data_IF_290109845341
#
_entry.id   IF_290109845341
#
_cell.length_a   1.000
_cell.length_b   1.000
_cell.length_c   1.000
_cell.angle_alpha   90.00
_cell.angle_beta   90.00
_cell.angle_gamma   90.00
#
_symmetry.space_group_name_H-M   'P 1'
#
loop_
_entity.id
_entity.type
_entity.pdbx_description
1 polymer ?
#
# COMPACT_ATOMS: atom_id res chain seq x y z
N UNK A 1 -14.65 34.64 -33.49
CA UNK A 1 -13.42 33.77 -33.46
C UNK A 1 -14.11 32.52 -33.11
N UNK A 2 -13.20 31.72 -34.27
CA UNK A 2 -13.83 30.47 -33.54
C UNK A 2 -12.46 29.08 -32.99
N UNK A 3 -12.67 28.98 -32.26
CA UNK A 3 -11.64 28.17 -31.40
C UNK A 3 -11.57 26.90 -31.93
N UNK A 4 -10.22 26.38 -32.10
CA UNK A 4 -10.43 24.99 -33.01
C UNK A 4 -10.67 24.01 -32.03
N UNK A 5 -11.57 22.96 -32.81
CA UNK A 5 -12.26 21.53 -32.65
C UNK A 5 -11.09 20.58 -32.12
N UNK A 6 -11.01 20.20 -30.87
CA UNK A 6 -10.49 19.09 -30.10
C UNK A 6 -10.89 17.96 -31.20
N UNK A 7 -9.94 17.28 -31.94
CA UNK A 7 -10.31 15.53 -32.89
C UNK A 7 -9.93 14.19 -31.72
N UNK A 8 -11.19 13.74 -31.17
CA UNK A 8 -10.85 12.40 -30.62
C UNK A 8 -10.61 11.66 -31.35
N UNK A 9 -9.74 10.78 -31.50
CA UNK A 9 -9.09 10.21 -31.87
C UNK A 9 -9.76 8.98 -31.36
N UNK A 10 -10.96 8.11 -32.29
CA UNK A 10 -10.77 6.92 -31.73
C UNK A 10 -10.06 5.35 -32.16
N UNK A 11 -9.69 4.59 -30.99
CA UNK A 11 -8.87 3.43 -31.42
C UNK A 11 -9.90 2.59 -31.63
N UNK A 12 -9.41 1.64 -32.89
CA UNK A 12 -10.10 0.47 -33.29
C UNK A 12 -9.71 -0.53 -32.39
N UNK A 13 -11.18 -1.30 -32.04
CA UNK A 13 -11.15 -2.59 -31.28
C UNK A 13 -10.69 -4.06 -32.17
N UNK A 14 -9.25 -4.64 -32.23
CA UNK A 14 -9.16 -5.75 -32.47
C UNK A 14 -9.98 -6.75 -31.19
N UNK A 15 -10.78 -7.31 -31.91
CA UNK A 15 -11.23 -8.83 -31.37
C UNK A 15 -10.36 -9.96 -30.65
N UNK A 16 -11.14 -10.03 -29.59
CA UNK A 16 -9.69 -11.11 -28.94
C UNK A 16 -10.69 -12.66 -29.23
N UNK A 17 -10.23 -13.62 -29.85
CA UNK A 17 -10.40 -15.08 -29.99
C UNK A 17 -10.44 -15.61 -28.85
N UNK A 18 -11.86 -15.92 -27.87
CA UNK A 18 -11.37 -17.25 -26.86
C UNK A 18 -11.28 -18.15 -27.48
N UNK A 19 -10.28 -18.82 -27.00
CA UNK A 19 -9.89 -20.59 -27.25
C UNK A 19 -10.33 -21.06 -25.61
N UNK A 20 -11.53 -21.48 -25.64
CA UNK A 20 -11.86 -22.62 -24.59
C UNK A 20 -11.29 -24.00 -24.19
N UNK A 21 -10.32 -24.39 -23.29
CA UNK A 21 -10.12 -25.37 -23.23
C UNK A 21 -11.24 -26.22 -21.85
N UNK A 22 -11.54 -27.05 -21.97
CA UNK A 22 -12.49 -28.18 -21.20
C UNK A 22 -11.29 -28.78 -20.54
N UNK A 23 -11.22 -28.85 -19.29
CA UNK A 23 -10.26 -29.66 -18.01
C UNK A 23 -11.47 -30.50 -17.41
N UNK A 24 -11.64 -31.90 -17.70
CA UNK A 24 -12.40 -32.73 -16.68
C UNK A 24 -11.86 -32.88 -15.27
N UNK A 25 -11.94 -32.90 -14.26
CA UNK A 25 -11.77 -33.67 -12.72
C UNK A 25 -12.74 -34.91 -12.92
N UNK A 26 -12.24 -35.76 -12.89
CA UNK A 26 -13.09 -37.19 -12.06
C UNK A 26 -13.16 -37.27 -10.48
N UNK A 27 -13.90 -37.54 -9.93
CA UNK A 27 -14.02 -37.79 -8.50
C UNK A 27 -13.99 -40.17 -8.74
N UNK A 28 -13.47 -39.61 -7.60
CA UNK A 28 -12.97 -41.26 -6.69
C UNK A 28 -13.22 -41.04 -5.42
N UNK A 29 -14.05 -41.13 -4.34
CA UNK A 29 -14.98 -42.09 -4.24
C UNK A 29 -14.77 -42.92 -2.98
N UNK A 30 -15.38 -42.97 -1.37
CA UNK A 30 -15.37 -43.68 -0.43
C UNK A 30 -14.22 -44.41 0.59
N UNK A 31 -14.69 -43.86 1.94
CA UNK A 31 -13.63 -44.58 2.94
C UNK A 31 -14.75 -44.63 3.73
N UNK A 32 -15.43 -45.49 5.14
CA UNK A 32 -16.17 -45.10 5.79
C UNK A 32 -15.38 -45.84 6.95
N UNK A 33 -15.49 -44.99 8.21
CA UNK A 33 -15.65 -46.02 9.44
C UNK A 33 -14.73 -45.65 11.03
N UNK A 34 -15.37 -45.43 11.76
CA UNK A 34 -14.57 -45.63 13.19
C UNK A 34 -15.31 -44.74 14.22
N UNK A 35 -15.86 -45.06 14.80
CA UNK A 35 -16.09 -44.88 16.36
C UNK A 35 -15.05 -45.68 17.29
N UNK A 36 -14.88 -44.54 18.38
CA UNK A 36 -14.29 -44.86 19.41
C UNK A 36 -14.40 -43.92 20.72
N UNK A 37 -14.93 -44.77 21.66
CA UNK A 37 -15.47 -44.24 22.83
C UNK A 37 -15.20 -43.79 23.25
N UNK A 38 -15.81 -42.60 24.57
CA UNK A 38 -15.37 -41.86 25.47
C UNK A 38 -14.70 -42.78 27.06
N UNK A 39 -13.44 -42.51 27.57
CA UNK A 39 -13.15 -43.05 29.45
C UNK A 39 -12.80 -41.76 29.37
N UNK A 40 -13.03 -41.16 30.58
CA UNK A 40 -12.73 -40.66 31.81
C UNK A 40 -12.37 -40.80 32.77
N UNK A 41 -10.93 -40.38 32.87
CA UNK A 41 -10.25 -40.42 34.32
C UNK A 41 -10.90 -39.63 35.21
N UNK A 42 -10.44 -40.14 37.14
CA UNK A 42 -11.06 -39.49 37.91
C UNK A 42 -10.10 -38.49 38.60
N UNK A 43 -10.86 -37.31 39.08
CA UNK A 43 -9.98 -36.50 39.82
C UNK A 43 -9.33 -37.05 40.67
N UNK A 44 -7.93 -35.85 41.23
CA UNK A 44 -6.89 -36.46 42.17
C UNK A 44 -7.18 -35.02 42.54
N UNK A 45 -7.14 -34.92 44.00
CA UNK A 45 -6.57 -33.69 44.89
C UNK A 45 -5.20 -33.41 44.81
N UNK A 46 -4.72 -32.47 44.35
CA UNK A 46 -3.55 -31.99 44.83
C UNK A 46 -3.35 -31.32 45.52
N UNK A 47 -3.17 -30.74 46.74
CA UNK A 47 -3.06 -29.83 47.47
C UNK A 47 -2.20 -28.21 47.45
N UNK A 48 -2.34 -27.31 47.33
CA UNK A 48 -2.15 -26.05 46.71
C UNK A 48 -0.72 -25.85 47.80
N UNK A 49 0.52 -25.95 47.32
CA UNK A 49 1.88 -25.16 48.07
C UNK A 49 1.70 -23.97 47.25
N UNK A 50 1.29 -23.21 48.43
CA UNK A 50 1.72 -21.70 48.79
C UNK A 50 3.29 -21.26 48.17
N UNK A 51 3.63 -20.99 47.12
CA UNK A 51 4.44 -20.39 46.50
C UNK A 51 5.12 -18.93 46.70
N UNK A 52 6.17 -18.81 46.62
CA UNK A 52 6.43 -16.68 47.49
C UNK A 52 5.48 -15.58 46.21
N UNK A 53 5.12 -15.34 46.56
CA UNK A 53 4.59 -14.00 45.28
C UNK A 53 6.10 -13.41 44.62
N UNK A 54 5.68 -13.30 42.96
CA UNK A 54 6.28 -12.76 42.12
C UNK A 54 6.74 -11.53 42.53
N UNK A 55 8.13 -11.25 42.75
CA UNK A 55 8.31 -10.10 42.97
C UNK A 55 8.39 -8.55 41.49
N UNK A 56 7.71 -7.70 42.26
CA UNK A 56 7.50 -6.75 41.14
C UNK A 56 8.41 -6.49 40.27
N UNK A 57 8.11 -7.61 38.76
CA UNK A 57 8.98 -6.69 37.49
C UNK A 57 9.13 -5.20 37.59
N UNK A 58 11.04 -4.75 37.61
CA UNK A 58 11.30 -3.82 37.60
C UNK A 58 10.95 -3.00 36.32
N UNK A 59 10.38 -1.69 36.56
CA UNK A 59 9.84 -0.84 35.42
C UNK A 59 11.35 -0.56 35.11
N UNK A 60 11.41 -1.20 33.90
CA UNK A 60 12.56 -0.28 32.80
C UNK A 60 12.40 1.06 32.62
N UNK A 61 13.15 1.92 33.01
CA UNK A 61 12.71 3.26 32.92
C UNK A 61 13.08 3.22 31.16
N UNK A 62 12.22 4.00 30.46
CA UNK A 62 12.77 4.46 29.16
C UNK A 62 14.20 4.72 29.22
N UNK A 63 14.70 4.36 28.30
CA UNK A 63 16.22 5.11 27.84
C UNK A 63 16.22 6.25 27.06
N UNK A 64 16.71 7.42 27.95
CA UNK A 64 16.54 8.60 26.93
C UNK A 64 17.26 8.79 25.82
N UNK A 65 17.17 9.17 24.93
CA UNK A 65 17.49 8.97 23.63
C UNK A 65 18.58 10.64 23.48
N UNK A 66 20.00 10.11 23.16
CA UNK A 66 20.75 11.50 23.70
C UNK A 66 20.80 12.52 22.61
N UNK A 67 19.73 12.53 21.50
CA UNK A 67 18.77 13.87 20.76
C UNK A 67 17.34 13.28 20.22
N UNK A 68 16.20 13.42 21.32
CA UNK A 68 14.93 13.43 20.72
C UNK A 68 14.54 14.26 19.13
N UNK A 69 14.39 13.07 18.24
CA UNK A 69 13.79 14.06 16.78
C UNK A 69 12.50 13.48 16.26
N UNK A 70 12.25 12.49 17.21
CA UNK A 70 11.25 11.61 16.57
C UNK A 70 10.11 11.19 18.28
N UNK A 71 9.86 11.78 19.15
CA UNK A 71 9.24 11.07 20.39
C UNK A 71 8.42 10.38 20.02
N UNK A 72 8.26 9.19 20.73
CA UNK A 72 7.62 7.62 21.12
C UNK A 72 8.13 6.85 19.88
N UNK A 73 9.30 7.23 19.02
CA UNK A 73 10.03 6.34 18.48
C UNK A 73 11.05 5.33 19.08
N UNK A 74 11.50 4.01 19.18
CA UNK A 74 12.70 3.75 20.12
C UNK A 74 13.93 4.30 19.86
N UNK A 75 14.83 4.85 20.49
CA UNK A 75 16.35 5.33 19.96
C UNK A 75 16.54 4.84 18.87
N UNK A 76 17.03 3.80 18.99
CA UNK A 76 17.20 2.83 17.27
C UNK A 76 16.46 3.53 16.09
N UNK A 77 15.18 3.45 16.32
CA UNK A 77 14.09 3.84 15.00
C UNK A 77 14.64 5.18 14.89
N UNK A 78 14.79 6.24 15.75
CA UNK A 78 15.50 7.48 15.88
C UNK A 78 16.78 7.80 15.00
N UNK A 79 17.90 7.03 15.41
CA UNK A 79 18.79 7.06 14.63
C UNK A 79 19.03 6.89 13.40
N UNK A 80 17.92 5.93 12.58
CA UNK A 80 17.44 5.31 11.06
C UNK A 80 16.65 7.17 11.25
N UNK A 81 16.14 7.09 11.60
CA UNK A 81 14.80 8.85 10.92
C UNK A 81 15.95 9.83 10.64
N UNK A 82 17.23 9.91 11.75
CA UNK A 82 18.10 10.89 11.40
C UNK A 82 19.12 10.94 10.15
N UNK A 83 19.50 9.37 9.65
CA UNK A 83 19.87 9.13 8.87
C UNK A 83 19.51 9.21 7.24
N UNK A 84 17.72 8.60 7.39
CA UNK A 84 16.99 9.33 6.40
C UNK A 84 16.77 10.62 5.96
N UNK A 85 16.69 11.31 7.22
CA UNK A 85 16.47 12.98 6.86
C UNK A 85 17.63 13.46 6.25
N UNK A 86 18.96 12.88 6.31
CA UNK A 86 20.03 13.40 5.62
C UNK A 86 20.23 13.13 4.49
N UNK A 87 19.45 11.63 4.15
CA UNK A 87 19.81 11.29 2.86
C UNK A 87 18.62 11.45 1.83
N UNK A 88 17.41 11.96 2.33
CA UNK A 88 16.26 12.29 1.54
C UNK A 88 16.69 14.06 1.21
N UNK A 89 17.31 14.92 1.81
CA UNK A 89 18.16 16.28 1.89
C UNK A 89 18.83 16.01 0.48
N UNK A 90 19.52 14.70 -0.04
CA UNK A 90 20.86 15.41 -0.95
C UNK A 90 19.73 15.12 -2.65
N UNK A 91 18.66 14.56 -2.04
CA UNK A 91 17.61 13.44 -3.47
C UNK A 91 17.55 14.82 -4.44
N UNK A 92 17.46 14.94 -5.34
CA UNK A 92 16.55 15.91 -6.78
C UNK A 92 14.97 15.84 -5.91
N UNK A 93 14.17 16.63 -6.96
CA UNK A 93 13.07 17.05 -6.95
C UNK A 93 12.54 17.50 -5.46
N UNK A 94 11.34 16.97 -5.30
CA UNK A 94 10.35 16.90 -4.44
C UNK A 94 9.92 15.70 -3.36
N UNK A 95 10.06 15.12 -2.04
CA UNK A 95 9.94 14.31 -1.88
C UNK A 95 9.45 14.09 -0.52
N UNK A 96 8.03 13.82 -0.22
CA UNK A 96 7.04 13.89 1.15
C UNK A 96 7.20 12.66 1.93
N UNK A 97 7.33 12.30 2.84
CA UNK A 97 7.52 11.14 4.20
C UNK A 97 7.06 11.17 4.83
N UNK A 98 5.99 10.64 5.49
CA UNK A 98 5.80 9.99 6.78
C UNK A 98 5.66 8.68 7.08
N UNK A 99 6.49 8.48 8.61
CA UNK A 99 6.34 7.28 9.22
C UNK A 99 5.62 7.29 10.11
N UNK A 100 4.56 6.05 10.27
CA UNK A 100 4.01 6.13 11.76
C UNK A 100 4.16 5.33 12.55
N UNK A 101 4.19 4.83 14.21
CA UNK A 101 3.83 3.97 14.35
C UNK A 101 2.59 3.71 15.62
N UNK A 102 1.89 2.73 15.07
CA UNK A 102 0.59 2.53 14.75
C UNK A 102 0.69 2.12 16.83
N UNK A 103 2.09 1.48 16.95
CA UNK A 103 1.65 0.61 18.88
C UNK A 103 1.80 1.71 20.09
N UNK A 104 2.43 3.27 19.25
CA UNK A 104 2.13 4.51 20.22
C UNK A 104 2.10 5.25 19.96
N UNK A 105 1.10 5.80 18.28
CA UNK A 105 0.38 6.78 18.12
C UNK A 105 1.91 7.74 17.50
N UNK A 106 2.95 7.54 17.65
CA UNK A 106 4.18 8.34 17.14
C UNK A 106 4.17 8.73 15.85
N UNK A 107 4.01 9.99 15.22
CA UNK A 107 4.45 10.22 13.39
C UNK A 107 5.42 11.50 13.54
N UNK A 108 6.49 10.55 12.59
CA UNK A 108 7.64 11.40 11.72
C UNK A 108 7.02 11.80 10.59
N UNK A 109 7.43 13.05 10.16
CA UNK A 109 7.36 13.28 8.79
C UNK A 109 8.58 14.79 8.16
N UNK A 110 8.49 14.47 6.97
CA UNK A 110 9.60 15.67 6.57
C UNK A 110 8.43 17.23 6.39
N UNK A 111 9.08 17.94 5.97
CA UNK A 111 8.54 19.39 5.56
C UNK A 111 7.21 19.13 4.70
N UNK A 112 7.74 18.31 3.33
CA UNK A 112 7.09 18.08 2.27
C UNK A 112 5.68 17.01 1.98
N UNK A 113 6.05 16.83 3.23
CA UNK A 113 5.00 15.34 3.84
C UNK A 113 3.16 15.88 2.66
N UNK A 114 2.85 17.12 3.25
CA UNK A 114 2.02 17.89 2.84
C UNK A 114 1.72 18.42 1.56
N UNK A 115 2.81 18.12 0.58
CA UNK A 115 2.73 18.41 -0.86
C UNK A 115 2.03 17.74 -1.38
N UNK A 116 1.39 18.63 -2.34
CA UNK A 116 0.14 17.93 -3.26
C UNK A 116 1.15 17.15 -4.43
N UNK A 117 0.98 16.15 -4.83
CA UNK A 117 1.52 15.24 -5.73
C UNK A 117 0.60 14.53 -6.47
N UNK A 118 0.72 14.22 -8.29
CA UNK A 118 0.08 13.00 -8.59
C UNK A 118 0.15 11.87 -7.68
N UNK A 119 -1.10 11.17 -7.87
CA UNK A 119 -1.24 10.07 -6.45
C UNK A 119 -0.56 8.69 -6.92
N UNK A 120 -0.63 8.59 -8.76
CA UNK A 120 -0.61 7.38 -9.86
C UNK A 120 -1.07 6.29 -9.14
N UNK A 121 -0.74 5.41 -9.32
CA UNK A 121 -1.50 4.04 -8.79
C UNK A 121 -1.57 3.64 -7.56
N UNK A 122 -1.42 4.64 -6.35
CA UNK A 122 -1.33 4.53 -4.91
C UNK A 122 -2.93 4.89 -4.33
N UNK A 123 -3.58 5.47 -5.29
CA UNK A 123 -4.85 5.79 -5.45
C UNK A 123 -6.20 4.59 -4.72
N UNK A 124 -5.59 3.89 -6.15
CA UNK A 124 -6.50 2.30 -6.21
C UNK A 124 -7.06 1.62 -4.88
N UNK A 125 -6.08 1.96 -3.98
CA UNK A 125 -5.70 1.43 -2.68
C UNK A 125 -7.23 2.00 -2.04
N UNK A 126 -7.22 3.50 -2.39
CA UNK A 126 -8.58 4.20 -1.83
C UNK A 126 -10.01 3.53 -2.11
N UNK A 127 -9.88 3.68 -3.63
CA UNK A 127 -10.80 2.97 -4.67
C UNK A 127 -10.98 1.77 -4.01
N UNK A 128 -10.13 0.77 -3.87
CA UNK A 128 -10.15 -0.38 -3.52
C UNK A 128 -11.53 -0.89 -1.97
N UNK A 129 -10.86 0.00 -1.43
CA UNK A 129 -11.18 0.39 0.11
C UNK A 129 -12.81 1.32 0.29
N UNK A 130 -13.21 1.82 -0.81
CA UNK A 130 -14.02 2.60 -1.13
C UNK A 130 -15.46 1.57 -1.41
N UNK A 131 -15.25 0.40 -2.52
CA UNK A 131 -15.72 -0.13 -3.51
C UNK A 131 -16.17 -1.85 -2.05
N UNK A 132 -15.05 -1.91 -1.40
CA UNK A 132 -15.58 -2.92 -0.23
C UNK A 132 -16.51 -2.27 0.42
N UNK A 133 -15.71 -1.71 1.12
CA UNK A 133 -16.86 -0.81 2.16
C UNK A 133 -18.88 -0.32 1.64
N UNK A 134 -18.59 0.00 0.28
CA UNK A 134 -20.02 0.10 -0.22
C UNK A 134 -20.37 -1.06 0.06
N UNK A 135 -19.80 -2.16 -0.80
CA UNK A 135 -20.36 -3.45 -1.20
C UNK A 135 -20.89 -4.18 0.54
N UNK A 136 -20.14 -3.73 1.18
CA UNK A 136 -20.31 -3.96 2.80
C UNK A 136 -21.99 -3.40 3.22
N UNK A 137 -22.38 -2.07 3.07
CA UNK A 137 -22.88 -1.66 3.17
C UNK A 137 -23.97 -2.11 2.47
N UNK A 138 -24.25 -2.90 1.85
CA UNK A 138 -25.37 -2.95 0.55
C UNK A 138 -26.00 -1.95 -0.66
N UNK A 139 -24.71 -1.10 -0.41
CA UNK A 139 -25.22 -0.25 -1.85
C UNK A 139 -24.47 -0.32 -3.19
N UNK A 140 -23.80 -1.32 -2.85
CA UNK A 140 -23.11 -1.91 -4.11
C UNK A 140 -23.41 -3.56 -4.11
N UNK A 141 -23.27 -4.29 -4.82
CA UNK A 141 -22.99 -5.62 -5.25
C UNK A 141 -21.93 -5.91 -6.12
N UNK A 142 -20.89 -6.67 -5.77
CA UNK A 142 -19.72 -6.97 -6.27
C UNK A 142 -19.85 -8.61 -6.90
N UNK A 143 -20.08 -8.41 -8.48
CA UNK A 143 -19.61 -9.87 -9.14
C UNK A 143 -18.21 -10.38 -9.07
N UNK A 144 -18.53 -11.78 -9.90
CA UNK A 144 -17.00 -12.34 -9.40
C UNK A 144 -15.98 -11.47 -10.92
N UNK A 145 -16.67 -11.12 -11.77
CA UNK A 145 -15.88 -10.12 -12.37
C UNK A 145 -15.04 -8.85 -11.95
N UNK A 146 -15.51 -8.22 -11.19
CA UNK A 146 -15.50 -7.18 -10.16
C UNK A 146 -14.23 -7.52 -9.08
N UNK A 147 -14.27 -8.91 -8.79
CA UNK A 147 -13.50 -9.14 -7.84
C UNK A 147 -11.85 -9.21 -8.15
N UNK A 148 -12.11 -9.79 -9.36
CA UNK A 148 -10.83 -10.71 -10.29
C UNK A 148 -10.37 -9.07 -10.69
N UNK A 149 -11.12 -7.92 -11.21
CA UNK A 149 -10.19 -6.69 -11.42
C UNK A 149 -10.11 -5.88 -10.30
N UNK A 150 -10.37 -6.30 -8.93
CA UNK A 150 -10.01 -5.84 -7.88
C UNK A 150 -8.73 -6.24 -8.02
N UNK A 151 -8.64 -7.78 -7.77
CA UNK A 151 -7.42 -8.50 -7.39
C UNK A 151 -6.53 -7.91 -8.37
N UNK A 152 -6.45 -7.67 -9.92
CA UNK A 152 -5.39 -7.29 -10.84
C UNK A 152 -4.58 -5.75 -10.47
N UNK A 153 -6.06 -4.71 -10.08
CA UNK A 153 -5.88 -3.35 -9.58
C UNK A 153 -4.69 -3.46 -8.50
N UNK A 154 -4.83 -4.26 -7.43
CA UNK A 154 -3.72 -4.37 -6.12
C UNK A 154 -2.42 -5.19 -6.68
N UNK A 155 -2.68 -6.26 -7.81
CA UNK A 155 -1.28 -7.21 -8.10
C UNK A 155 -0.12 -6.69 -8.35
N UNK A 156 -1.13 -6.31 -9.80
CA UNK A 156 -0.03 -5.83 -11.16
C UNK A 156 -0.04 -4.17 -11.35
N UNK A 157 -1.32 -3.81 -9.99
CA UNK A 157 -1.20 -2.47 -10.37
C UNK A 157 -2.03 -2.24 -11.87
N UNK A 158 -2.78 -2.97 -12.23
CA UNK A 158 -3.48 -3.05 -13.83
C UNK A 158 -4.66 -1.83 -14.07
N UNK A 159 -4.43 -1.29 -15.00
CA UNK A 159 -5.01 0.28 -15.18
C UNK A 159 -6.77 -0.24 -15.88
N UNK A 160 -6.89 -0.74 -16.82
CA UNK A 160 -7.51 -1.30 -17.82
C UNK A 160 -8.58 -1.81 -16.28
N UNK A 161 -8.22 -2.74 -15.05
CA UNK A 161 -9.16 -3.24 -14.21
C UNK A 161 -9.47 -2.31 -13.39
N UNK A 162 -8.19 -1.47 -13.15
CA UNK A 162 -8.81 -0.31 -12.33
C UNK A 162 -9.96 1.17 -13.05
N UNK A 163 -10.18 1.08 -14.49
CA UNK A 163 -10.84 1.87 -15.54
C UNK A 163 -12.37 0.73 -15.06
N UNK A 164 -12.07 -0.22 -15.40
CA UNK A 164 -13.15 -1.28 -15.66
C UNK A 164 -14.40 -0.72 -14.15
N UNK A 165 -13.41 -0.96 -12.85
CA UNK A 165 -13.84 -0.67 -11.41
C UNK A 165 -14.44 1.06 -11.41
N UNK A 166 -13.62 1.83 -11.61
CA UNK A 166 -13.90 3.62 -11.99
C UNK A 166 -15.72 3.44 -12.73
N UNK A 167 -15.19 3.46 -13.94
CA UNK A 167 -16.74 3.77 -14.62
C UNK A 167 -17.73 2.75 -13.96
N UNK A 168 -17.44 1.89 -13.42
CA UNK A 168 -19.01 1.20 -12.61
C UNK A 168 -19.23 1.45 -11.69
N UNK A 169 -18.52 2.33 -10.67
CA UNK A 169 -18.68 2.38 -9.11
C UNK A 169 -18.18 3.67 -8.50
N UNK A 170 -17.42 4.38 -9.60
CA UNK A 170 -17.01 5.49 -9.04
C UNK A 170 -17.44 6.61 -9.61
N UNK A 171 -16.96 8.14 -9.27
CA UNK A 171 -17.18 9.14 -9.83
C UNK A 171 -16.82 10.32 -9.13
N UNK A 172 -17.31 11.46 -9.16
CA UNK A 172 -17.01 13.00 -8.37
C UNK A 172 -17.21 12.86 -7.05
N UNK A 173 -18.13 12.09 -6.40
CA UNK A 173 -18.09 11.90 -5.30
C UNK A 173 -17.09 11.14 -4.71
N UNK A 174 -16.60 10.40 -5.05
CA UNK A 174 -15.43 9.69 -4.70
C UNK A 174 -14.32 10.87 -3.73
N UNK A 175 -14.10 11.61 -4.32
CA UNK A 175 -13.37 12.55 -3.76
C UNK A 175 -14.14 13.07 -2.22
N UNK A 176 -15.86 13.01 -2.41
CA UNK A 176 -16.13 13.08 -0.55
C UNK A 176 -16.30 11.80 -0.01
N UNK A 177 -16.13 10.83 -0.59
CA UNK A 177 -15.85 9.63 0.42
C UNK A 177 -14.62 8.97 0.76
N UNK A 178 -13.22 9.37 0.16
CA UNK A 178 -12.03 9.44 0.42
C UNK A 178 -11.66 10.35 1.88
N UNK A 179 -12.55 11.27 2.17
CA UNK A 179 -12.22 12.36 2.85
C UNK A 179 -12.60 11.65 4.80
N UNK A 180 -13.55 10.60 4.18
CA UNK A 180 -13.83 9.86 5.57
C UNK A 180 -12.83 8.81 6.10
N UNK A 181 -11.55 8.70 5.19
CA UNK A 181 -10.19 7.96 4.85
C UNK A 181 -9.31 8.91 5.68
N UNK A 182 -9.29 9.86 5.81
CA UNK A 182 -8.18 10.89 6.43
C UNK A 182 -7.55 11.55 5.42
N UNK A 183 -8.38 11.50 4.08
CA UNK A 183 -7.49 12.07 2.69
C UNK A 183 -7.72 13.51 2.75
N UNK A 184 -8.06 14.08 3.47
CA UNK A 184 -8.58 15.51 3.44
C UNK A 184 -8.17 16.62 2.03
N UNK A 185 -6.69 16.32 1.88
CA UNK A 185 -6.64 17.23 0.80
C UNK A 185 -6.40 16.51 -1.17
N UNK A 186 -6.79 14.88 -0.81
CA UNK A 186 -6.95 14.49 -2.47
C UNK A 186 -7.86 15.66 -3.40
N UNK A 187 -7.47 15.50 -4.09
CA UNK A 187 -8.48 15.88 -5.40
C UNK A 187 -8.01 15.98 -6.57
N UNK A 188 -9.32 16.33 -7.59
CA UNK A 188 -8.84 16.20 -8.61
C UNK A 188 -8.03 17.23 -9.73
N UNK A 189 -7.58 17.07 -10.21
CA UNK A 189 -6.44 18.05 -11.34
C UNK A 189 -6.84 18.44 -12.73
N UNK A 190 -7.48 17.53 -12.98
CA UNK A 190 -8.65 17.41 -14.03
C UNK A 190 -9.73 16.84 -14.27
N UNK A 191 -10.74 16.56 -15.11
CA UNK A 191 -12.28 15.74 -14.71
C UNK A 191 -12.31 15.05 -13.78
N UNK A 192 -13.17 14.36 -13.50
CA UNK A 192 -13.47 13.32 -12.14
C UNK A 192 -13.19 11.82 -13.06
N UNK A 193 -11.92 11.46 -12.52
CA UNK A 193 -10.77 10.35 -13.13
C UNK A 193 -10.06 10.42 -12.20
N UNK A 194 -9.52 8.59 -11.63
CA UNK A 194 -8.85 8.57 -11.22
C UNK A 194 -7.14 8.65 -11.22
N UNK A 195 -6.77 8.34 -12.67
CA UNK A 195 -5.35 8.68 -13.01
C UNK A 195 -4.96 10.17 -13.30
N UNK A 196 -6.19 11.24 -12.84
CA UNK A 196 -6.23 12.72 -12.38
C UNK A 196 -6.35 12.81 -11.14
N UNK A 197 -5.56 12.64 -10.31
CA UNK A 197 -5.56 12.55 -9.11
C UNK A 197 -4.39 12.77 -7.89
N UNK A 198 -4.19 14.25 -7.39
CA UNK A 198 -3.32 14.79 -6.65
C UNK A 198 -3.60 14.53 -5.29
N UNK A 199 -2.68 13.98 -4.27
CA UNK A 199 -2.74 13.74 -2.98
C UNK A 199 -1.14 14.09 -2.30
N UNK A 200 -1.33 13.66 -0.94
CA UNK A 200 0.07 13.81 -0.44
C UNK A 200 0.09 12.58 0.73
N UNK A 201 1.25 12.44 1.08
CA UNK A 201 2.34 11.37 2.06
C UNK A 201 1.29 11.68 3.53
N UNK A 202 0.93 12.42 3.43
CA UNK A 202 0.10 12.46 4.65
C UNK A 202 -1.43 11.96 4.91
N UNK A 203 -2.38 12.13 3.59
CA UNK A 203 -3.38 11.48 2.81
C UNK A 203 -2.86 10.12 2.87
N UNK A 204 -2.05 9.53 2.01
CA UNK A 204 -1.49 8.14 2.11
C UNK A 204 -1.12 7.43 3.12
N UNK A 205 -0.75 7.72 4.03
CA UNK A 205 -0.52 6.91 5.63
C UNK A 205 -2.03 7.53 6.41
N UNK A 206 -2.99 8.40 6.15
CA UNK A 206 -4.26 8.43 7.12
C UNK A 206 -4.53 6.90 6.32
N UNK A 207 -4.70 7.25 4.72
CA UNK A 207 -5.29 6.27 4.34
C UNK A 207 -5.05 4.61 4.97
N UNK A 208 -3.74 4.54 4.64
CA UNK A 208 -3.30 3.01 5.07
C UNK A 208 -3.50 2.64 6.82
N UNK A 209 -3.39 3.79 7.65
CA UNK A 209 -4.09 3.57 9.33
C UNK A 209 -5.52 3.74 9.19
N UNK A 210 -6.28 4.19 8.31
CA UNK A 210 -8.22 3.67 7.96
C UNK A 210 -7.84 2.44 7.87
N UNK A 211 -7.14 2.11 6.98
CA UNK A 211 -7.27 0.55 6.08
C UNK A 211 -7.09 -0.15 7.69
N UNK A 212 -6.23 -0.04 8.27
CA UNK A 212 -5.80 -1.20 9.36
C UNK A 212 -6.37 -1.06 10.60
N UNK A 213 -7.17 0.13 10.50
CA UNK A 213 -7.60 0.02 12.18
C UNK A 213 -9.44 0.19 11.97
N UNK A 214 -10.01 1.10 10.73
CA UNK A 214 -11.51 1.30 10.84
C UNK A 214 -11.84 0.49 9.83
N UNK A 215 -11.71 -0.12 9.20
CA UNK A 215 -11.92 -1.67 8.52
C UNK A 215 -12.27 -2.45 8.82
N UNK A 216 -13.21 -3.25 8.68
CA UNK A 216 -14.12 -4.22 9.19
C UNK A 216 -12.85 -5.04 9.27
N UNK A 217 -12.82 -6.60 10.14
CA UNK A 217 -11.72 -7.32 10.50
C UNK A 217 -11.89 -8.14 8.79
N UNK A 218 -12.93 -8.38 7.63
CA UNK A 218 -12.84 -9.24 6.79
C UNK A 218 -12.11 -8.33 5.89
N UNK A 219 -12.51 -7.42 5.51
CA UNK A 219 -11.74 -6.01 4.88
C UNK A 219 -10.65 -6.13 4.96
N UNK A 220 -10.34 -5.77 6.02
CA UNK A 220 -8.49 -5.65 6.70
C UNK A 220 -8.01 -6.78 6.22
N UNK A 221 -8.05 -7.82 6.56
CA UNK A 221 -7.90 -9.26 6.16
C UNK A 221 -7.26 -8.83 4.88
N UNK A 222 -8.22 -9.31 4.08
CA UNK A 222 -8.24 -8.70 2.74
C UNK A 222 -6.98 -8.19 2.15
N UNK A 223 -7.63 -7.29 2.42
CA UNK A 223 -6.33 -5.89 1.73
C UNK A 223 -5.02 -6.10 2.22
N UNK A 224 -4.77 -6.51 3.52
CA UNK A 224 -3.35 -6.71 3.84
C UNK A 224 -3.04 -8.04 3.36
N UNK A 225 -3.60 -8.75 3.46
CA UNK A 225 -3.11 -10.35 2.52
C UNK A 225 -2.69 -9.98 0.97
N UNK A 226 -3.73 -8.97 0.26
CA UNK A 226 -3.38 -8.64 -1.17
C UNK A 226 -1.96 -7.77 -1.33
N UNK A 227 -1.70 -6.88 -0.44
CA UNK A 227 -0.92 -6.14 -0.32
C UNK A 227 0.53 -6.88 0.29
N UNK A 228 0.14 -7.74 0.92
CA UNK A 228 1.31 -8.53 1.08
C UNK A 228 1.77 -9.54 0.05
N UNK A 229 0.81 -9.69 -0.58
CA UNK A 229 1.32 -10.83 -2.34
C UNK A 229 1.14 -10.04 -3.07
N UNK A 230 2.06 -8.81 -3.59
CA UNK A 230 1.87 -8.45 -4.92
C UNK A 230 2.61 -8.69 -5.76
N UNK A 231 2.89 -8.78 -7.21
CA UNK A 231 3.32 -8.95 -8.14
C UNK A 231 5.22 -8.86 -7.82
N UNK A 232 5.85 -9.53 -7.59
CA UNK A 232 6.97 -9.41 -7.42
C UNK A 232 8.14 -8.49 -8.86
N UNK A 233 7.18 -8.33 -9.86
CA UNK A 233 7.41 -7.47 -11.26
C UNK A 233 7.08 -5.91 -10.94
N UNK A 234 6.00 -5.73 -10.87
CA UNK A 234 5.44 -4.74 -10.35
C UNK A 234 5.39 -3.50 -9.47
N UNK A 235 5.46 -4.59 -8.35
CA UNK A 235 4.81 -3.34 -7.13
C UNK A 235 6.04 -4.29 -5.79
N UNK A 236 7.32 -4.95 -6.07
CA UNK A 236 7.97 -5.25 -4.96
C UNK A 236 9.26 -4.16 -4.79
N UNK A 237 8.50 -3.02 -4.17
CA UNK A 237 9.52 -1.98 -4.56
C UNK A 237 9.14 -1.08 -3.46
N UNK A 238 9.66 0.14 -3.18
CA UNK A 238 9.31 1.06 -1.88
C UNK A 238 9.54 0.44 -0.20
N UNK A 239 8.02 0.15 -0.30
CA UNK A 239 8.26 -0.16 1.59
C UNK A 239 8.32 -1.44 1.52
N UNK A 240 8.48 -1.96 -0.01
CA UNK A 240 9.20 -3.60 0.27
C UNK A 240 10.42 -3.48 0.65
N UNK A 241 11.34 -2.44 0.40
CA UNK A 241 12.50 -2.64 0.76
C UNK A 241 12.66 -2.76 2.75
N UNK A 242 11.43 -2.83 3.19
CA UNK A 242 11.54 -3.33 4.85
C UNK A 242 11.99 -4.59 4.49
N UNK A 243 12.07 -5.53 3.67
CA UNK A 243 12.53 -7.00 3.73
C UNK A 243 11.83 -7.99 4.75
N UNK A 244 11.88 -9.13 4.24
CA UNK A 244 11.08 -10.13 4.18
C UNK A 244 10.42 -10.10 5.87
N UNK A 245 11.58 -10.21 6.69
CA UNK A 245 11.29 -10.49 8.17
C UNK A 245 10.63 -9.41 9.02
N UNK A 246 10.28 -7.78 7.87
CA UNK A 246 9.34 -7.35 8.75
C UNK A 246 7.67 -7.61 7.94
N UNK A 247 7.82 -8.75 7.18
CA UNK A 247 6.61 -8.68 6.45
C UNK A 247 5.88 -7.61 5.75
N UNK A 248 6.54 -6.68 5.00
CA UNK A 248 5.72 -5.76 4.44
C UNK A 248 4.39 -5.83 3.67
N UNK A 249 3.72 -5.06 2.98
CA UNK A 249 2.94 -5.17 2.66
C UNK A 249 2.79 -3.53 1.84
N UNK A 250 2.25 -3.30 0.49
CA UNK A 250 2.44 -1.94 0.25
C UNK A 250 1.48 -2.21 -0.83
N UNK A 251 1.01 -0.39 -1.16
CA UNK A 251 0.62 -0.68 -3.00
C UNK A 251 1.67 0.58 -3.33
N UNK A 252 1.64 0.47 -4.55
CA UNK A 252 3.22 1.28 -4.95
C UNK A 252 2.42 1.72 -6.56
N UNK A 253 2.58 3.30 -6.72
CA UNK A 253 2.23 4.00 -8.15
C UNK A 253 3.34 5.18 -8.59
N UNK A 254 3.27 4.68 -10.12
CA UNK A 254 4.37 5.38 -10.93
C UNK A 254 4.06 5.69 -12.36
N UNK A 255 4.25 7.05 -12.70
CA UNK A 255 3.58 7.96 -13.84
C UNK A 255 4.50 8.70 -14.42
N UNK A 256 4.63 9.04 -15.74
CA UNK A 256 5.69 9.84 -16.68
C UNK A 256 4.58 11.18 -16.84
N UNK A 257 4.15 12.45 -16.40
CA UNK A 257 3.90 13.27 -16.53
C UNK A 257 4.14 13.72 -18.02
N UNK A 258 2.94 13.92 -18.31
CA UNK A 258 3.09 14.65 -19.57
C UNK A 258 3.79 15.55 -20.18
N UNK A 259 4.27 16.56 -19.46
CA UNK A 259 4.49 17.64 -19.63
C UNK A 259 5.42 17.44 -20.50
N UNK A 260 6.29 18.32 -21.47
CA UNK A 260 7.31 18.48 -22.40
C UNK A 260 8.29 18.23 -21.63
N UNK A 261 8.89 18.26 -20.40
CA UNK A 261 10.05 17.47 -19.91
C UNK A 261 9.88 15.92 -19.54
N UNK A 262 8.73 15.09 -19.36
CA UNK A 262 8.29 14.21 -18.87
C UNK A 262 9.00 13.61 -17.13
N UNK A 263 8.71 14.44 -16.12
CA UNK A 263 9.07 14.46 -15.23
C UNK A 263 8.45 12.86 -14.73
N UNK A 264 9.19 12.17 -13.52
CA UNK A 264 8.92 11.25 -13.52
C UNK A 264 7.96 11.14 -11.97
N UNK A 265 6.99 10.65 -11.77
CA UNK A 265 6.31 10.81 -10.21
C UNK A 265 6.48 9.03 -9.62
N UNK A 266 7.11 8.53 -8.47
CA UNK A 266 7.19 7.42 -8.23
C UNK A 266 6.71 7.55 -6.23
N UNK A 267 5.43 6.44 -5.71
CA UNK A 267 5.18 6.52 -5.22
C UNK A 267 5.04 4.92 -4.29
N UNK A 268 4.45 5.40 -2.81
CA UNK A 268 4.43 3.57 -2.02
C UNK A 268 4.02 4.26 -0.92
N UNK A 269 2.98 3.54 -0.70
CA UNK A 269 2.12 3.68 0.70
C UNK A 269 1.84 2.26 1.12
N UNK A 270 2.27 2.08 2.34
CA UNK A 270 2.23 0.65 2.87
C UNK A 270 2.44 0.56 4.30
N UNK A 271 2.81 -1.17 5.03
CA UNK A 271 2.95 -1.17 6.24
C UNK A 271 4.22 -2.18 6.29
N UNK A 272 4.87 -1.80 7.30
CA UNK A 272 5.87 -3.50 7.94
C UNK A 272 5.82 -3.13 9.77
N UNK A 273 6.60 -4.26 10.07
CA UNK A 273 7.16 -5.15 11.18
C UNK A 273 6.04 -5.54 12.15
N UNK A 274 5.94 -5.99 12.90
CA UNK A 274 4.90 -7.25 13.46
C UNK A 274 3.99 -6.56 13.59
N UNK A 275 3.04 -7.44 13.37
CA UNK A 275 1.19 -6.85 13.49
C UNK A 275 1.17 -5.76 12.53
N UNK A 276 1.72 -5.41 11.44
CA UNK A 276 2.10 -3.94 10.43
C UNK A 276 2.18 -2.95 11.66
N UNK A 277 2.90 -2.88 12.61
CA UNK A 277 3.20 -1.77 13.43
C UNK A 277 3.57 -0.52 13.12
N UNK A 278 4.32 -0.64 11.65
CA UNK A 278 4.44 0.92 11.22
C UNK A 278 3.91 1.30 9.64
N UNK A 279 3.25 2.47 9.52
CA UNK A 279 3.05 2.82 7.95
C UNK A 279 3.88 3.73 7.57
N UNK A 280 4.54 3.50 6.34
CA UNK A 280 5.09 4.49 5.44
C UNK A 280 4.35 4.51 4.35
N UNK A 281 4.68 5.95 4.58
CA UNK A 281 4.12 6.71 3.17
C UNK A 281 4.87 7.69 2.28
N UNK A 282 5.45 7.34 1.21
CA UNK A 282 6.61 7.94 0.44
C UNK A 282 5.92 8.74 -0.81
N UNK A 283 5.70 9.62 -1.08
CA UNK A 283 5.25 10.53 -2.81
C UNK A 283 7.01 11.21 -3.21
N UNK A 284 7.10 10.76 -4.44
CA UNK A 284 8.30 11.45 -5.15
C UNK A 284 8.24 12.14 -5.69
N UNK A 285 8.68 13.17 -6.57
CA UNK A 285 8.31 14.30 -7.60
C UNK A 285 9.59 14.18 -8.22
N UNK A 286 10.21 13.67 -9.05
CA UNK A 286 11.88 14.41 -9.34
C UNK A 286 12.18 15.22 -9.94
N UNK A 287 11.07 16.45 -10.21
CA UNK A 287 11.01 17.12 -10.59
C UNK A 287 11.99 17.11 -12.64
N UNK A 288 12.41 18.00 -12.84
CA UNK A 288 13.40 18.17 -13.95
C UNK A 288 14.85 17.37 -14.19
N UNK A 289 14.63 16.13 -13.08
CA UNK A 289 15.61 15.31 -12.92
C UNK A 289 15.29 13.86 -14.11
N UNK A 290 15.79 13.94 -14.69
CA UNK A 290 15.58 12.86 -16.35
C UNK A 290 16.96 12.39 -16.40
N UNK A 291 17.05 10.95 -16.24
CA UNK A 291 18.09 10.34 -16.50
C UNK A 291 17.93 9.72 -18.05
N UNK A 292 17.28 10.42 -18.60
CA UNK A 292 16.90 9.10 -19.99
C UNK A 292 16.09 8.84 -19.82
N UNK A 293 14.34 9.02 -20.46
CA UNK A 293 13.77 8.02 -20.45
C UNK A 293 13.17 7.22 -18.83
N UNK A 294 13.36 6.09 -19.01
CA UNK A 294 12.74 4.86 -18.37
C UNK A 294 13.79 4.63 -17.15
N UNK A 295 14.97 5.46 -17.15
CA UNK A 295 16.04 5.75 -15.72
C UNK A 295 14.92 6.55 -14.94
N UNK A 296 14.29 7.64 -15.32
CA UNK A 296 13.42 8.31 -13.60
C UNK A 296 12.74 7.30 -13.06
N UNK A 297 11.76 6.35 -13.47
CA UNK A 297 10.99 5.23 -12.61
C UNK A 297 12.20 4.39 -11.95
N UNK A 298 13.13 3.92 -12.70
CA UNK A 298 14.78 3.04 -11.69
C UNK A 298 14.84 3.84 -10.55
N UNK A 299 15.31 5.15 -10.87
CA UNK A 299 15.41 5.83 -9.86
C UNK A 299 14.99 6.31 -8.70
N UNK A 300 13.65 7.02 -8.82
CA UNK A 300 12.94 6.80 -8.16
C UNK A 300 12.54 6.19 -7.36
N UNK A 301 12.28 4.71 -7.90
CA UNK A 301 11.91 3.23 -7.12
C UNK A 301 12.77 2.86 -6.39
N UNK A 302 14.51 2.97 -6.44
CA UNK A 302 14.86 2.36 -5.68
C UNK A 302 15.62 3.47 -4.52
N UNK A 303 15.54 4.77 -4.78
CA UNK A 303 15.50 5.52 -3.76
C UNK A 303 14.32 5.25 -2.67
N UNK A 304 12.89 5.12 -2.96
CA UNK A 304 12.08 4.45 -1.89
C UNK A 304 12.17 3.16 -1.10
N UNK A 305 13.33 2.44 -2.04
CA UNK A 305 12.86 1.44 -1.39
C UNK A 305 14.42 1.62 -0.23
N UNK A 306 15.10 1.90 -0.94
CA UNK A 306 16.30 2.75 -0.12
C UNK A 306 15.92 2.82 1.22
N UNK A 307 15.39 4.07 1.17
CA UNK A 307 15.07 4.67 2.95
C UNK A 307 14.09 3.46 3.59
N UNK A 308 12.77 2.88 2.68
CA UNK A 308 12.56 2.00 3.68
C UNK A 308 13.60 0.45 3.90
N UNK A 309 14.66 0.40 3.26
CA UNK A 309 15.34 -0.56 3.81
C UNK A 309 16.76 0.13 4.85
N UNK A 310 16.98 1.66 4.79
CA UNK A 310 17.23 2.29 5.94
C UNK A 310 16.42 2.32 7.27
N UNK A 311 15.15 2.83 7.14
CA UNK A 311 14.19 2.49 8.45
C UNK A 311 14.18 1.35 8.81
N UNK A 312 13.92 0.35 8.18
CA UNK A 312 13.59 -0.99 8.57
C UNK A 312 14.69 -1.73 8.64
N UNK A 313 15.86 -1.84 8.52
CA UNK A 313 17.23 -2.71 8.16
C UNK A 313 16.68 -3.50 7.50
N UNK A 314 16.27 -3.83 6.65
CA UNK A 314 15.85 -4.55 5.06
C UNK A 314 17.15 -4.48 4.05
N UNK A 315 16.79 -5.50 3.14
CA UNK A 315 17.98 -6.24 2.30
C UNK A 315 17.08 -4.63 1.29
N UNK A 316 18.28 -4.08 0.38
CA UNK A 316 18.00 -3.65 -0.50
C UNK A 316 18.80 -4.20 -1.88
N UNK A 317 17.99 -5.13 -2.18
CA UNK A 317 18.08 -6.54 -3.07
C UNK A 317 17.02 -6.38 -4.48
N UNK A 318 16.45 -5.06 -4.39
CA UNK A 318 15.35 -5.06 -5.43
C UNK A 318 16.22 -3.97 -6.69
N UNK A 319 16.63 -4.66 -7.81
CA UNK A 319 16.46 -3.55 -8.69
C UNK A 319 14.93 -3.57 -9.23
N UNK A 320 14.48 -2.34 -9.88
CA UNK A 320 13.06 -3.00 -10.51
C UNK A 320 12.98 -3.56 -11.68
N UNK A 321 12.49 -4.50 -12.01
CA UNK A 321 12.75 -4.92 -13.11
C UNK A 321 12.00 -4.21 -13.89
N UNK A 322 12.25 -4.87 -15.45
CA UNK A 322 12.26 -3.75 -16.30
C UNK A 322 10.69 -3.21 -16.33
N UNK A 323 10.37 -2.07 -16.60
CA UNK A 323 8.96 -1.42 -16.39
C UNK A 323 7.73 -2.06 -17.55
N UNK A 324 6.69 -2.89 -16.96
CA UNK A 324 5.86 -2.91 -17.84
C UNK A 324 5.75 -2.24 -19.00
N UNK A 325 6.01 -3.01 -20.21
CA UNK A 325 5.79 -2.34 -21.78
C UNK A 325 5.21 -0.79 -21.52
N UNK A 326 5.43 0.33 -21.50
CA UNK A 326 4.92 1.88 -21.70
C UNK A 326 3.81 1.13 -22.69
N UNK A 327 2.38 1.58 -21.78
CA UNK A 327 0.96 1.27 -22.80
C UNK A 327 0.88 2.27 -23.73
N UNK A 328 0.94 2.16 -24.98
CA UNK A 328 0.90 2.87 -25.96
C UNK A 328 0.27 3.64 -26.65
#
# INVERSE_FOLDING_TARGET
>A
MRGPAVTMRRRARLPVVLGSVLAAVALAGCGLGGQSSASTPPASHAAAASGPAPSPAARTTPTSCATTIAPGFPCAMQSRIREVSRYIQRLPGTLGIVLHNRATGATWHNAHAATLIPAASTIKLAMMTDILLRNQAGQIQLTPADRAAMFQALYTSNDDDADYLWFRYENASFMDRVRAFGMSRTQFTSGAYWGDVDTTARNLDNLMNYVLTRTPPHIRGYLVYRLQHVSAIDQQWGVWGAGPANHPGNKDGWEQDPSPVGVWITNTVGFAGPHQQYTLAIMYDLGSFDENGNSGFKFGSNKLTQIAAMLFQGHHTSTPHPLPSAVP
#
